data_IF_032320063238
#
_entry.id   IF_032320063238
#
_cell.length_a   1.000
_cell.length_b   1.000
_cell.length_c   1.000
_cell.angle_alpha   90.00
_cell.angle_beta   90.00
_cell.angle_gamma   90.00
#
_symmetry.space_group_name_H-M   'P 1'
#
loop_
_entity.id
_entity.type
_entity.pdbx_description
1 polymer ?
#
# COMPACT_ATOMS: atom_id res chain seq x y z
N UNK A 1 -9.49 -10.24 3.12
CA UNK A 1 -8.80 -9.70 2.94
C UNK A 1 -8.86 -7.85 3.02
N UNK A 2 -8.45 -7.05 3.66
CA UNK A 2 -8.47 -5.62 3.80
C UNK A 2 -7.32 -4.87 4.00
N UNK A 3 -7.27 -3.67 4.27
CA UNK A 3 -6.07 -2.68 4.62
C UNK A 3 -6.24 -2.75 6.26
N UNK A 4 -5.56 -2.79 7.07
CA UNK A 4 -5.49 -2.58 8.38
C UNK A 4 -4.30 -1.62 8.86
N UNK A 5 -4.77 -0.81 9.92
CA UNK A 5 -3.46 -0.18 10.29
C UNK A 5 -2.49 -0.64 11.60
N UNK A 6 -1.41 -1.05 10.94
CA UNK A 6 -0.51 -1.60 11.81
C UNK A 6 0.78 -1.53 12.31
N UNK A 7 1.81 -1.49 13.37
CA UNK A 7 2.68 -1.20 13.65
C UNK A 7 3.74 -2.81 13.99
N UNK A 8 5.05 -1.96 14.31
CA UNK A 8 6.40 -2.66 14.43
C UNK A 8 6.33 -3.75 13.58
N UNK A 9 7.11 -5.36 13.81
CA UNK A 9 7.51 -5.75 12.57
C UNK A 9 6.33 -6.98 12.25
N UNK A 10 6.43 -7.30 11.01
CA UNK A 10 5.54 -8.03 10.56
C UNK A 10 5.15 -9.61 10.75
N UNK A 11 4.02 -10.31 11.01
CA UNK A 11 4.44 -11.97 11.88
C UNK A 11 5.14 -12.65 11.09
N UNK A 12 5.03 -12.75 9.78
CA UNK A 12 5.53 -13.84 8.74
C UNK A 12 6.63 -13.87 8.06
N UNK A 13 7.82 -14.38 8.66
CA UNK A 13 9.35 -14.84 8.39
C UNK A 13 9.62 -14.58 7.16
N UNK A 14 10.91 -14.07 6.68
CA UNK A 14 11.37 -13.35 5.51
C UNK A 14 10.88 -12.09 5.20
N UNK A 15 9.80 -11.30 5.29
CA UNK A 15 8.69 -10.74 5.27
C UNK A 15 9.19 -9.30 6.02
N UNK A 16 8.46 -7.99 5.78
CA UNK A 16 8.55 -6.80 6.59
C UNK A 16 7.54 -6.03 6.38
N UNK A 17 7.59 -4.63 6.79
CA UNK A 17 9.00 -4.25 7.58
C UNK A 17 8.65 -4.79 8.97
N UNK A 18 9.87 -4.28 9.68
CA UNK A 18 10.48 -4.48 10.77
C UNK A 18 9.94 -3.27 12.11
N UNK A 19 9.28 -1.98 11.67
CA UNK A 19 9.03 -0.84 12.04
C UNK A 19 9.00 0.13 10.52
N UNK A 20 7.70 1.28 10.84
CA UNK A 20 7.18 2.15 9.83
C UNK A 20 8.67 2.94 9.53
N UNK A 21 8.17 3.64 7.81
CA UNK A 21 9.11 4.62 7.76
C UNK A 21 9.11 6.07 8.84
N UNK A 22 7.96 6.33 8.98
CA UNK A 22 8.21 7.48 9.87
C UNK A 22 8.77 7.79 11.02
N UNK A 23 8.95 6.81 11.84
CA UNK A 23 9.44 7.39 13.21
C UNK A 23 10.79 6.13 13.23
N UNK A 24 10.93 4.90 12.25
CA UNK A 24 11.57 3.98 12.33
C UNK A 24 11.77 2.91 13.36
N UNK A 25 10.63 3.05 14.68
CA UNK A 25 10.03 1.95 15.46
C UNK A 25 9.22 1.95 15.46
N UNK A 26 9.11 0.95 16.65
CA UNK A 26 8.06 0.05 17.05
C UNK A 26 6.39 1.21 17.46
N UNK A 27 6.45 2.38 17.25
CA UNK A 27 5.52 3.46 17.81
C UNK A 27 4.66 3.55 16.59
N UNK A 28 5.44 3.63 15.29
CA UNK A 28 4.68 4.41 14.16
C UNK A 28 4.00 3.67 13.37
N UNK A 29 3.42 3.93 12.14
CA UNK A 29 1.93 3.34 11.61
C UNK A 29 2.12 3.26 10.56
N UNK A 30 1.37 2.27 9.58
CA UNK A 30 1.68 2.27 8.15
C UNK A 30 0.26 1.28 7.87
N UNK A 31 0.09 1.28 6.44
CA UNK A 31 -1.06 0.40 6.07
C UNK A 31 -0.63 -0.70 5.45
N UNK A 32 -1.26 -2.06 6.40
CA UNK A 32 -0.84 -3.24 5.81
C UNK A 32 -1.63 -4.09 5.34
N UNK A 33 -0.85 -4.51 4.79
CA UNK A 33 -1.92 -6.11 3.78
C UNK A 33 -1.34 -7.57 4.36
N UNK A 34 -1.77 -8.28 5.16
CA UNK A 34 -0.88 -9.92 4.97
C UNK A 34 -1.14 -10.49 3.72
N UNK A 35 -0.04 -10.61 3.15
CA UNK A 35 -0.22 -11.34 1.39
C UNK A 35 0.40 -13.12 1.44
N UNK A 36 0.58 -13.30 2.82
CA UNK A 36 0.95 -14.86 3.51
C UNK A 36 -0.49 -15.33 3.64
N UNK A 37 -0.38 -17.18 3.68
CA UNK A 37 -1.05 -17.43 4.34
C UNK A 37 -2.09 -16.98 5.53
N UNK A 38 -4.02 -17.00 5.23
CA UNK A 38 -4.47 -17.49 4.36
C UNK A 38 -4.82 -16.90 3.12
N UNK A 39 -4.03 -15.57 3.04
CA UNK A 39 -4.27 -14.76 1.48
C UNK A 39 -4.30 -15.86 0.25
N UNK A 40 -4.78 -15.72 -0.74
CA UNK A 40 -4.71 -16.51 -2.03
C UNK A 40 -4.73 -15.28 -3.19
N UNK A 41 -3.77 -15.95 -4.01
CA UNK A 41 -3.67 -15.18 -5.68
C UNK A 41 -4.82 -14.49 -5.81
N UNK A 42 -5.04 -13.36 -6.51
CA UNK A 42 -5.95 -12.47 -7.05
C UNK A 42 -6.96 -12.19 -5.82
N UNK A 43 -6.64 -12.22 -4.56
CA UNK A 43 -7.12 -11.60 -3.24
C UNK A 43 -7.37 -10.00 -3.35
N UNK A 44 -7.58 -8.97 -3.42
CA UNK A 44 -7.55 -7.69 -3.41
C UNK A 44 -8.16 -6.83 -2.41
N UNK A 45 -7.41 -5.72 -1.90
CA UNK A 45 -7.93 -5.10 -1.22
C UNK A 45 -8.20 -3.49 -1.05
N UNK A 46 -9.05 -2.64 -1.43
CA UNK A 46 -8.90 -1.22 -1.85
C UNK A 46 -9.23 -0.23 -0.82
N UNK A 47 -8.25 0.58 -1.29
CA UNK A 47 -7.95 1.89 0.19
C UNK A 47 -8.25 2.91 -0.93
N UNK A 48 -9.46 3.55 -0.70
CA UNK A 48 -9.70 5.07 -1.03
C UNK A 48 -9.96 6.26 -0.60
N UNK A 49 -8.75 7.24 -0.44
CA UNK A 49 -8.51 8.41 0.16
C UNK A 49 -9.89 9.26 -0.30
N UNK A 50 -9.83 10.32 0.85
CA UNK A 50 -11.11 11.05 0.87
C UNK A 50 -11.17 11.80 -0.43
N UNK A 51 -11.45 12.65 -1.36
CA UNK A 51 -11.94 13.27 -2.53
C UNK A 51 -11.12 14.76 -2.47
N UNK A 52 -10.02 14.19 -2.99
CA UNK A 52 -9.12 15.53 -3.31
C UNK A 52 -9.68 16.47 -4.13
N UNK A 53 -9.92 17.80 -4.09
CA UNK A 53 -9.92 19.18 -4.95
C UNK A 53 -9.01 20.11 -5.42
N UNK A 54 -8.47 19.71 -6.84
CA UNK A 54 -7.42 20.82 -7.42
C UNK A 54 -7.45 22.03 -7.36
N UNK A 55 -6.69 22.68 -7.02
CA UNK A 55 -6.83 24.02 -6.92
C UNK A 55 -6.60 24.38 -8.73
N UNK A 56 -7.15 25.48 -9.44
CA UNK A 56 -7.30 25.83 -10.36
C UNK A 56 -5.97 25.70 -11.74
N UNK A 57 -5.07 26.70 -10.37
CA UNK A 57 -3.59 26.19 -10.98
C UNK A 57 -2.24 25.65 -10.40
N UNK A 58 -2.89 24.68 -9.38
CA UNK A 58 -2.15 23.47 -8.73
C UNK A 58 -2.20 22.41 -8.93
N UNK A 59 -1.49 21.53 -9.54
CA UNK A 59 -1.15 20.38 -9.85
C UNK A 59 -1.53 19.12 -8.14
N UNK A 60 -2.32 18.18 -8.93
CA UNK A 60 -1.98 17.49 -7.64
C UNK A 60 -0.82 16.52 -7.43
N UNK A 61 -0.12 16.14 -6.65
CA UNK A 61 1.42 15.29 -6.18
C UNK A 61 0.75 14.42 -4.89
N UNK A 62 0.88 12.70 -5.53
CA UNK A 62 0.74 11.70 -4.74
C UNK A 62 2.81 10.98 -4.50
N UNK A 63 2.43 11.03 -3.36
CA UNK A 63 3.98 10.51 -3.00
C UNK A 63 3.96 10.04 -1.60
N UNK A 64 4.26 8.75 -1.23
CA UNK A 64 4.12 8.06 -0.47
C UNK A 64 5.03 6.60 -0.32
N UNK A 65 5.62 6.23 0.57
CA UNK A 65 6.76 4.97 0.81
C UNK A 65 5.67 3.67 0.80
N UNK A 66 6.39 2.63 0.26
CA UNK A 66 6.23 1.67 0.70
C UNK A 66 7.12 0.40 0.99
N UNK A 67 6.70 -0.69 1.36
CA UNK A 67 7.27 -1.75 2.12
C UNK A 67 6.75 -3.00 1.24
N UNK A 68 7.49 -3.87 0.55
CA UNK A 68 7.14 -4.83 -0.17
C UNK A 68 8.11 -6.39 -0.29
N UNK A 69 8.19 -6.83 0.80
CA UNK A 69 9.27 -7.91 0.43
C UNK A 69 8.69 -9.36 1.23
N UNK A 70 9.35 -10.18 0.45
CA UNK A 70 8.23 -11.74 0.47
C UNK A 70 8.50 -12.29 -0.64
N UNK A 71 8.07 -13.77 -0.18
CA UNK A 71 7.74 -14.38 -1.30
C UNK A 71 6.07 -14.15 -2.34
N UNK A 72 5.41 -14.07 -1.32
CA UNK A 72 4.13 -14.03 -1.66
C UNK A 72 3.61 -12.51 -2.34
N UNK A 73 4.52 -11.89 -2.09
CA UNK A 73 4.62 -10.34 -3.02
C UNK A 73 3.56 -9.85 -3.78
N UNK A 74 2.37 -9.84 -4.12
CA UNK A 74 1.71 -9.46 -5.28
C UNK A 74 1.71 -7.89 -5.72
N UNK A 75 0.75 -7.05 -6.29
CA UNK A 75 1.03 -6.20 -6.89
C UNK A 75 0.32 -4.49 -6.16
N UNK A 76 1.10 -3.96 -6.08
CA UNK A 76 0.29 -2.39 -5.37
C UNK A 76 0.36 -1.39 -6.81
N UNK A 77 -1.38 -1.27 -7.02
CA UNK A 77 -1.76 -0.25 -8.14
C UNK A 77 -1.92 1.09 -6.84
N UNK A 78 -1.74 2.16 -8.06
CA UNK A 78 -2.41 3.80 -7.83
C UNK A 78 -3.28 3.84 -9.05
N UNK A 79 -4.36 4.13 -8.82
CA UNK A 79 -5.68 4.64 -9.54
C UNK A 79 -5.85 5.78 -9.20
N UNK A 80 -6.42 7.02 -10.43
CA UNK A 80 -7.32 8.01 -10.44
C UNK A 80 -8.37 7.73 -10.68
N UNK A 81 -9.36 8.35 -9.63
CA UNK A 81 -10.81 7.90 -10.11
C UNK A 81 -11.48 9.69 -9.80
N UNK A 82 -12.08 10.23 -11.26
CA UNK A 82 -12.52 11.67 -11.73
C UNK A 82 -14.12 11.35 -11.13
N UNK A 83 -14.95 11.42 -10.33
CA UNK A 83 -15.94 11.39 -9.98
C UNK A 83 -16.84 9.52 -9.34
N UNK A 84 -17.37 8.94 -10.28
CA UNK A 84 -18.41 7.75 -9.41
C UNK A 84 -17.62 6.68 -9.81
N UNK A 85 -16.41 6.50 -10.33
CA UNK A 85 -16.23 5.18 -11.72
C UNK A 85 -15.36 4.62 -10.72
N UNK A 86 -14.97 3.50 -10.21
CA UNK A 86 -14.13 2.67 -10.13
C UNK A 86 -14.21 1.76 -10.22
N UNK A 87 -12.83 0.93 -10.52
CA UNK A 87 -11.78 1.87 -10.57
C UNK A 87 -11.25 2.85 -11.35
N UNK A 88 -11.00 4.36 -11.36
CA UNK A 88 -10.60 4.58 -11.99
C UNK A 88 -9.75 4.17 -13.06
N UNK A 89 -8.67 5.57 -13.70
CA UNK A 89 -7.42 4.89 -14.93
C UNK A 89 -6.35 4.57 -13.68
N UNK A 90 -5.38 3.90 -13.95
CA UNK A 90 -4.35 3.31 -13.75
C UNK A 90 -3.22 4.11 -14.03
N UNK A 91 -2.79 4.31 -13.26
CA UNK A 91 -2.02 5.40 -12.78
C UNK A 91 0.04 5.21 -12.88
N UNK A 92 -0.06 3.88 -12.12
CA UNK A 92 1.63 3.88 -11.43
C UNK A 92 1.10 1.88 -10.97
N UNK A 93 2.06 0.72 -11.26
CA UNK A 93 2.10 -0.10 -10.38
C UNK A 93 3.33 -0.58 -10.15
N UNK A 94 3.35 -1.62 -9.01
CA UNK A 94 4.70 -2.22 -8.89
C UNK A 94 4.40 -3.35 -8.18
N UNK A 95 5.39 -4.77 -8.76
CA UNK A 95 4.73 -5.76 -8.44
C UNK A 95 5.88 -6.53 -8.02
N UNK A 96 5.41 -7.71 -7.39
CA UNK A 96 6.75 -8.65 -6.61
C UNK A 96 7.31 -8.07 -5.65
N UNK A 97 8.70 -8.52 -5.38
CA UNK A 97 9.40 -8.49 -3.90
C UNK A 97 10.24 -7.20 -4.22
N UNK A 98 10.71 -6.17 -3.67
CA UNK A 98 11.41 -4.90 -4.16
C UNK A 98 12.50 -5.41 -3.02
N UNK A 99 13.09 -6.23 -2.02
CA UNK A 99 13.79 -6.14 -1.30
C UNK A 99 13.22 -5.79 0.39
N UNK A 100 14.28 -5.92 1.38
CA UNK A 100 14.00 -5.82 2.43
C UNK A 100 14.85 -4.37 2.74
N UNK A 101 13.97 -2.79 2.18
CA UNK A 101 14.71 -1.70 2.53
C UNK A 101 14.00 -0.61 2.91
#
# INVERSE_FOLDING_TARGET
MDWIVFNGSTNTVDTGPSSDHTFGNSTGKFLYLESSAPSKECDKAWYQSGIIQPGFYAPVCVQFWYHMYGADIGSLNIYIATGSQLPGKLLWTVSGNQGDV
#
